data_IF_102680294232
#
_entry.id   IF_102680294232
#
_cell.length_a   1.000
_cell.length_b   1.000
_cell.length_c   1.000
_cell.angle_alpha   90.00
_cell.angle_beta   90.00
_cell.angle_gamma   90.00
#
_symmetry.space_group_name_H-M   'P 1'
#
loop_
_entity.id
_entity.type
_entity.pdbx_description
1 polymer ?
#
# COMPACT_ATOMS: atom_id res chain seq x y z
N UNK A 1 17.74 31.20 -35.13
CA UNK A 1 19.31 30.59 -35.41
C UNK A 1 20.09 31.82 -34.00
N UNK A 2 20.17 31.28 -33.05
CA UNK A 2 21.26 32.08 -31.82
C UNK A 2 22.24 31.30 -31.15
N UNK A 3 23.50 31.75 -31.76
CA UNK A 3 24.27 31.27 -31.52
C UNK A 3 25.05 31.93 -30.04
N UNK A 4 25.01 30.56 -28.94
CA UNK A 4 25.48 31.21 -27.58
C UNK A 4 27.24 30.56 -27.56
N UNK A 5 27.89 31.27 -27.54
CA UNK A 5 29.28 30.73 -27.41
C UNK A 5 29.54 29.88 -26.24
N UNK A 6 29.98 28.82 -26.65
CA UNK A 6 30.39 28.18 -24.94
C UNK A 6 31.76 28.77 -24.26
N UNK A 7 31.32 29.42 -23.34
CA UNK A 7 32.29 29.80 -21.91
C UNK A 7 32.98 29.09 -21.73
N UNK A 8 34.80 29.17 -21.87
CA UNK A 8 35.57 27.90 -21.27
C UNK A 8 35.55 27.42 -20.23
N UNK A 9 35.43 28.26 -19.28
CA UNK A 9 35.63 28.17 -17.87
C UNK A 9 34.71 28.65 -16.84
N UNK A 10 33.89 27.48 -16.71
CA UNK A 10 32.96 27.71 -15.73
C UNK A 10 34.12 26.54 -14.60
N UNK A 11 33.97 26.74 -13.12
CA UNK A 11 34.92 25.88 -12.71
C UNK A 11 33.76 24.46 -12.58
N UNK A 12 34.35 23.79 -12.49
CA UNK A 12 33.54 21.98 -12.36
C UNK A 12 33.01 21.94 -11.43
N UNK A 13 31.41 22.55 -11.21
CA UNK A 13 30.64 22.41 -10.04
C UNK A 13 31.40 21.64 -8.82
N UNK A 14 31.68 22.29 -7.75
CA UNK A 14 32.14 21.59 -6.54
C UNK A 14 30.41 21.39 -6.25
N UNK A 15 30.05 20.07 -6.66
CA UNK A 15 28.41 19.47 -6.26
C UNK A 15 29.12 19.83 -4.96
N UNK A 16 27.99 20.62 -3.83
CA UNK A 16 28.31 20.22 -2.35
C UNK A 16 27.13 19.18 -2.07
N UNK A 17 27.54 17.87 -1.74
CA UNK A 17 27.75 16.67 -1.13
C UNK A 17 26.47 17.30 -0.08
N UNK A 18 25.12 17.35 -0.74
CA UNK A 18 24.11 17.63 0.46
C UNK A 18 23.51 16.51 1.05
N UNK A 19 24.07 16.34 2.23
CA UNK A 19 23.54 15.03 3.04
C UNK A 19 22.48 14.72 3.41
N UNK A 20 22.14 13.43 2.59
CA UNK A 20 20.44 13.12 2.83
C UNK A 20 20.39 13.47 4.34
N UNK A 21 19.28 14.12 4.52
CA UNK A 21 18.46 14.74 5.81
C UNK A 21 18.13 13.36 6.12
N UNK A 22 18.45 12.85 7.12
CA UNK A 22 17.89 11.24 8.12
C UNK A 22 16.33 12.13 8.82
N UNK A 23 15.54 11.36 8.57
CA UNK A 23 14.22 11.67 9.61
C UNK A 23 14.38 11.21 10.84
N UNK A 24 13.83 11.65 11.84
CA UNK A 24 13.55 11.20 13.15
C UNK A 24 13.88 9.57 13.05
N UNK A 25 14.21 9.10 14.25
CA UNK A 25 14.35 7.68 14.05
C UNK A 25 13.27 6.58 14.82
N UNK A 26 12.78 5.40 14.49
CA UNK A 26 11.68 5.00 14.48
C UNK A 26 11.90 4.68 15.95
N UNK A 27 10.50 4.79 16.24
CA UNK A 27 10.19 4.10 17.68
C UNK A 27 9.99 2.58 17.76
N UNK A 28 10.28 1.89 16.44
CA UNK A 28 9.88 -0.01 15.75
C UNK A 28 10.99 -0.40 16.02
N UNK A 29 11.59 -1.27 15.96
CA UNK A 29 12.62 -1.69 15.63
C UNK A 29 12.31 -3.03 15.07
N UNK A 30 13.56 -3.41 14.31
CA UNK A 30 13.15 -4.46 13.02
C UNK A 30 12.36 -5.70 13.65
N UNK A 31 13.14 -6.39 15.07
CA UNK A 31 12.82 -7.72 15.44
C UNK A 31 10.72 -7.44 15.97
N UNK A 32 10.18 -6.05 16.43
CA UNK A 32 8.74 -5.66 16.30
C UNK A 32 8.44 -6.06 15.10
N UNK A 33 8.94 -5.34 14.01
CA UNK A 33 8.25 -5.01 12.65
C UNK A 33 8.11 -6.83 12.15
N UNK A 34 9.18 -8.10 12.55
CA UNK A 34 8.97 -9.29 12.03
C UNK A 34 8.29 -10.13 12.36
N UNK A 35 7.87 -9.64 14.00
CA UNK A 35 6.97 -10.63 14.93
C UNK A 35 5.69 -10.08 14.54
N UNK A 36 5.49 -8.24 14.38
CA UNK A 36 4.17 -8.21 13.90
C UNK A 36 3.16 -8.70 12.27
N UNK A 37 4.36 -8.49 11.76
CA UNK A 37 4.28 -8.99 10.23
C UNK A 37 4.01 -10.87 10.60
N UNK A 38 4.50 -11.83 11.15
CA UNK A 38 4.38 -13.14 11.78
C UNK A 38 3.17 -13.51 12.21
N UNK A 39 2.58 -12.72 12.72
CA UNK A 39 1.52 -12.72 14.11
C UNK A 39 0.05 -12.17 12.92
N UNK A 40 0.49 -11.08 12.00
CA UNK A 40 -1.11 -10.66 10.97
C UNK A 40 -0.50 -11.81 9.19
N UNK A 41 0.40 -12.41 9.38
CA UNK A 41 0.41 -13.95 8.62
C UNK A 41 -0.21 -14.99 9.01
N UNK A 42 -0.14 -14.93 10.33
CA UNK A 42 -0.74 -16.45 11.01
C UNK A 42 -2.25 -16.56 11.08
N UNK A 43 -2.67 -15.03 11.37
CA UNK A 43 -4.20 -14.50 11.75
C UNK A 43 -4.51 -13.32 11.23
N UNK A 44 -4.41 -12.79 9.87
CA UNK A 44 -4.96 -11.42 9.23
C UNK A 44 -6.21 -11.16 9.46
N UNK A 45 -6.80 -11.77 10.44
CA UNK A 45 -8.51 -11.04 10.95
C UNK A 45 -7.98 -10.39 11.98
N UNK A 46 -6.43 -10.17 12.87
CA UNK A 46 -6.38 -9.76 13.94
C UNK A 46 -6.43 -8.24 13.73
N UNK A 47 -6.69 -7.29 15.21
CA UNK A 47 -6.52 -5.68 15.29
C UNK A 47 -5.59 -5.64 15.69
N UNK A 48 -5.68 -4.22 15.50
CA UNK A 48 -3.81 -3.25 15.27
C UNK A 48 -4.27 -3.53 17.32
N UNK A 49 -5.24 -2.92 17.91
CA UNK A 49 -5.49 -3.23 19.44
C UNK A 49 -5.03 -4.52 19.95
N UNK A 50 -5.38 -5.90 19.61
CA UNK A 50 -5.14 -7.13 19.91
C UNK A 50 -3.58 -7.54 19.19
N UNK A 51 -2.82 -6.81 18.21
CA UNK A 51 -1.59 -7.14 18.65
C UNK A 51 -1.14 -6.64 19.48
N UNK A 52 -1.32 -4.86 19.99
CA UNK A 52 -0.64 -4.17 21.06
C UNK A 52 -1.03 -4.92 22.56
N UNK A 53 -2.25 -5.71 22.63
CA UNK A 53 -2.07 -6.71 23.55
C UNK A 53 -1.38 -7.77 23.61
N UNK A 54 -0.98 -8.11 22.53
CA UNK A 54 -0.19 -9.51 22.62
C UNK A 54 1.41 -9.38 23.11
N UNK A 55 1.47 -8.28 22.52
CA UNK A 55 3.37 -7.39 22.69
C UNK A 55 3.58 -6.81 23.78
N UNK A 56 2.65 -6.98 24.52
CA UNK A 56 2.85 -5.41 25.35
C UNK A 56 4.21 -4.85 25.84
N UNK A 57 4.97 -5.61 26.38
CA UNK A 57 6.32 -5.21 26.51
C UNK A 57 7.07 -4.63 25.26
N UNK A 58 6.76 -4.94 24.24
CA UNK A 58 7.50 -4.36 22.64
C UNK A 58 6.78 -3.23 21.86
N UNK A 59 5.85 -2.98 22.48
CA UNK A 59 4.78 -1.99 21.89
C UNK A 59 4.07 -0.96 22.18
N UNK A 60 4.82 -1.32 23.84
CA UNK A 60 4.26 -0.61 24.69
C UNK A 60 3.93 1.26 24.92
N UNK A 61 5.14 1.71 24.33
CA UNK A 61 5.51 3.29 24.42
C UNK A 61 5.05 3.46 22.81
N UNK A 62 4.67 2.54 21.83
CA UNK A 62 3.99 2.86 20.61
C UNK A 62 2.45 2.92 20.53
N UNK A 63 2.48 4.03 19.14
CA UNK A 63 0.82 4.42 19.54
C UNK A 63 0.08 3.37 18.50
N UNK A 64 -1.14 3.12 18.88
CA UNK A 64 -1.85 1.91 17.73
C UNK A 64 -1.85 2.38 16.22
N UNK A 65 -1.90 3.46 15.87
CA UNK A 65 -1.87 4.75 14.51
C UNK A 65 -0.76 4.01 14.18
N UNK A 66 0.17 4.15 14.53
CA UNK A 66 1.86 3.84 14.70
C UNK A 66 2.06 2.55 14.13
N UNK A 67 1.18 1.80 14.52
CA UNK A 67 1.20 -0.03 14.58
C UNK A 67 0.45 -0.19 12.67
N UNK A 68 -0.47 0.63 12.98
CA UNK A 68 -1.86 0.07 11.53
C UNK A 68 -0.68 0.92 10.81
N UNK A 69 0.10 1.93 10.91
CA UNK A 69 0.86 2.86 9.71
C UNK A 69 1.62 1.80 9.49
N UNK A 70 2.40 0.91 10.15
CA UNK A 70 3.66 -0.13 9.58
C UNK A 70 2.87 -0.98 9.12
N UNK A 71 1.96 -1.79 9.58
CA UNK A 71 1.62 -2.52 8.82
C UNK A 71 0.65 -2.48 7.37
N UNK A 72 0.66 -1.05 7.42
CA UNK A 72 -0.36 -0.61 6.27
C UNK A 72 1.06 -0.36 4.93
N UNK A 73 1.87 0.71 5.62
CA UNK A 73 2.65 1.02 4.03
C UNK A 73 4.41 0.41 4.31
N UNK A 74 4.70 0.06 5.25
CA UNK A 74 5.84 -0.67 5.30
C UNK A 74 5.88 -2.44 5.31
N UNK A 75 5.17 -3.00 5.74
CA UNK A 75 5.07 -4.74 6.01
C UNK A 75 4.22 -5.46 5.08
N UNK A 76 4.04 -4.65 4.03
CA UNK A 76 2.59 -5.30 3.09
C UNK A 76 1.74 -6.57 3.34
N UNK A 77 1.20 -6.54 4.77
CA UNK A 77 0.32 -7.17 5.18
C UNK A 77 -1.43 -7.66 4.69
N UNK A 78 -1.37 -8.58 4.34
CA UNK A 78 -2.81 -8.90 3.89
C UNK A 78 -3.81 -8.05 4.78
N UNK A 79 -4.64 -6.84 3.77
CA UNK A 79 -5.75 -6.30 4.19
C UNK A 79 -7.25 -6.89 4.50
N UNK A 80 -7.75 -6.91 5.20
CA UNK A 80 -9.21 -7.70 5.44
C UNK A 80 -10.39 -7.25 4.11
N UNK A 81 -10.79 -8.52 4.17
CA UNK A 81 -11.01 -9.11 2.63
C UNK A 81 -12.32 -8.27 2.68
N UNK A 82 -13.02 -7.05 2.35
CA UNK A 82 -13.83 -6.69 2.34
C UNK A 82 -15.08 -6.33 1.12
N UNK A 83 -14.07 -6.75 0.11
CA UNK A 83 -14.77 -6.90 -1.36
C UNK A 83 -15.01 -8.58 -1.76
N UNK A 84 -14.45 -9.84 -0.92
CA UNK A 84 -14.92 -10.99 -1.72
C UNK A 84 -16.26 -11.58 -2.03
N UNK A 85 -16.66 -11.04 -0.23
CA UNK A 85 -18.06 -11.93 -0.44
C UNK A 85 -18.92 -11.37 -1.66
N UNK A 86 -19.85 -10.12 -2.10
CA UNK A 86 -20.31 -9.52 -2.93
C UNK A 86 -20.08 -10.29 -4.14
N UNK A 87 -18.87 -10.15 -4.75
CA UNK A 87 -18.03 -11.05 -5.52
C UNK A 87 -18.25 -12.05 -5.99
N UNK A 88 -18.10 -12.66 -4.89
CA UNK A 88 -18.41 -14.59 -5.28
C UNK A 88 -19.56 -14.57 -5.10
N UNK A 89 -20.29 -13.75 -4.63
CA UNK A 89 -21.79 -14.19 -4.59
C UNK A 89 -22.45 -13.71 -6.01
N UNK A 90 -22.18 -12.82 -6.61
CA UNK A 90 -22.18 -12.38 -8.06
C UNK A 90 -22.11 -13.67 -9.38
N UNK A 91 -20.45 -14.10 -8.97
CA UNK A 91 -19.98 -14.92 -9.47
C UNK A 91 -20.69 -16.44 -9.63
N UNK A 92 -21.01 -16.45 -8.03
CA UNK A 92 -21.70 -18.27 -8.21
C UNK A 92 -23.39 -17.45 -8.68
N UNK A 93 -23.82 -16.90 -8.41
CA UNK A 93 -25.43 -16.10 -9.41
C UNK A 93 -25.31 -16.38 -10.46
N UNK A 94 -24.20 -16.11 -11.25
CA UNK A 94 -24.22 -15.93 -13.00
C UNK A 94 -23.05 -16.81 -13.54
N UNK A 95 -22.77 -17.95 -12.70
CA UNK A 95 -21.58 -19.12 -13.13
C UNK A 95 -22.37 -19.58 -14.25
N UNK A 96 -23.41 -19.94 -14.24
CA UNK A 96 -23.83 -21.15 -15.59
C UNK A 96 -24.57 -20.01 -16.68
N UNK A 97 -24.71 -18.56 -16.69
CA UNK A 97 -24.99 -17.80 -17.38
C UNK A 97 -24.54 -17.96 -19.13
N UNK A 98 -25.29 -18.45 -19.94
CA UNK A 98 -25.05 -18.15 -21.26
C UNK A 98 -24.78 -17.25 -22.29
N UNK A 99 -24.16 -16.96 -23.36
CA UNK A 99 -23.64 -15.74 -24.23
C UNK A 99 -25.58 -14.68 -24.19
N UNK A 100 -26.38 -15.66 -24.32
CA UNK A 100 -27.49 -14.73 -24.64
C UNK A 100 -27.74 -14.32 -23.50
N UNK A 101 -27.92 -14.36 -21.89
CA UNK A 101 -27.54 -14.08 -20.84
C UNK A 101 -27.14 -12.65 -20.52
N UNK A 102 -26.10 -12.86 -21.28
CA UNK A 102 -24.97 -11.58 -20.72
C UNK A 102 -25.42 -10.29 -21.69
N UNK A 103 -25.94 -10.47 -23.13
CA UNK A 103 -26.39 -9.81 -24.26
C UNK A 103 -27.78 -8.62 -23.40
N UNK A 104 -28.52 -9.40 -22.41
CA UNK A 104 -29.30 -8.30 -21.75
C UNK A 104 -28.85 -7.88 -20.96
N UNK A 105 -27.55 -7.90 -20.18
CA UNK A 105 -26.72 -7.20 -19.30
C UNK A 105 -26.69 -5.58 -19.79
N UNK A 106 -26.64 -4.48 -19.83
CA UNK A 106 -25.89 -2.47 -19.71
C UNK A 106 -25.11 -2.81 -18.42
N UNK A 107 -23.96 -2.46 -19.33
CA UNK A 107 -22.43 -2.31 -18.41
C UNK A 107 -22.50 -0.73 -18.54
N UNK A 108 -22.36 -0.08 -17.34
CA UNK A 108 -21.99 1.76 -17.49
C UNK A 108 -21.16 1.55 -16.44
N UNK A 109 -20.05 2.10 -16.77
CA UNK A 109 -18.35 2.85 -16.30
C UNK A 109 -18.45 4.06 -16.43
N UNK A 110 -18.02 4.68 -14.73
CA UNK A 110 -17.86 5.84 -15.24
C UNK A 110 -16.40 6.19 -14.95
N UNK A 111 -15.51 6.78 -15.77
CA UNK A 111 -13.98 6.84 -15.97
C UNK A 111 -14.13 8.29 -15.59
N UNK A 112 -12.80 8.55 -14.80
CA UNK A 112 -12.47 9.91 -14.02
C UNK A 112 -11.67 10.39 -15.34
N UNK A 113 -11.46 11.88 -15.71
CA UNK A 113 -10.48 11.93 -16.84
C UNK A 113 -9.84 12.96 -16.06
N UNK A 114 -8.46 13.02 -15.60
CA UNK A 114 -7.40 14.37 -15.33
C UNK A 114 -6.53 15.27 -15.84
N UNK A 115 -6.59 16.50 -16.09
CA UNK A 115 -5.71 17.11 -16.91
C UNK A 115 -4.20 17.69 -15.92
N UNK A 116 -4.32 17.26 -14.62
CA UNK A 116 -3.03 17.62 -13.71
C UNK A 116 -2.99 16.34 -12.90
N UNK A 117 -2.08 15.77 -12.75
CA UNK A 117 -1.62 14.94 -11.84
C UNK A 117 -1.72 14.55 -10.43
N UNK A 118 -2.79 14.69 -10.23
CA UNK A 118 -3.33 14.46 -8.78
C UNK A 118 -2.35 12.79 -7.88
N UNK A 119 -2.07 12.82 -6.69
CA UNK A 119 -1.30 11.98 -6.16
C UNK A 119 -1.94 10.37 -6.13
N UNK A 120 -0.76 9.79 -6.36
CA UNK A 120 -1.35 8.03 -6.80
C UNK A 120 -1.26 7.63 -5.31
N UNK A 121 -3.07 7.21 -5.68
CA UNK A 121 -3.78 6.57 -4.67
C UNK A 121 -3.21 5.43 -4.97
N UNK A 122 -2.41 5.09 -3.88
CA UNK A 122 -2.01 3.72 -3.55
C UNK A 122 -2.76 2.37 -2.69
N UNK A 123 -3.65 1.99 -4.36
CA UNK A 123 -4.80 0.96 -4.03
C UNK A 123 -3.80 -0.69 -3.80
N UNK A 124 -3.93 -1.31 -1.96
CA UNK A 124 -3.47 -2.20 -1.93
C UNK A 124 -4.33 -3.85 -2.63
N UNK A 125 -3.67 -4.47 -3.26
CA UNK A 125 -4.32 -5.01 -3.28
C UNK A 125 -3.88 -6.58 -2.85
N UNK A 126 -4.28 -7.57 -1.88
CA UNK A 126 -3.85 -8.77 -1.42
C UNK A 126 -3.32 -10.06 -1.99
N UNK A 127 -2.38 -10.34 -2.80
CA UNK A 127 -1.86 -12.01 -2.84
C UNK A 127 -2.92 -12.55 -2.55
N UNK A 128 -4.08 -13.03 -3.35
CA UNK A 128 -4.89 -14.46 -2.89
C UNK A 128 -3.82 -15.60 -3.15
N UNK A 129 -3.48 -16.10 -1.40
CA UNK A 129 -3.05 -17.25 -1.36
C UNK A 129 -4.84 -18.62 -2.29
N UNK A 130 -5.03 -18.86 -2.87
CA UNK A 130 -5.43 -19.74 -3.53
C UNK A 130 -5.29 -21.24 -2.70
N UNK A 131 -5.75 -21.88 -2.19
CA UNK A 131 -4.93 -23.16 -1.51
C UNK A 131 -5.36 -24.37 -2.65
#
# INVERSE_FOLDING_TARGET
>A
MRLMAASPNLPTTTISQYKRRCGRPRKTTKLTDHLLKIAMTRNPRLTTKGLKNMYPKLVAGVAVQTIQHRLQHHLATPSSVATLKPRIDFALAHKNWTVDDWKHVLWSDESTFQFVANHRVHVRRPILYVP
#
